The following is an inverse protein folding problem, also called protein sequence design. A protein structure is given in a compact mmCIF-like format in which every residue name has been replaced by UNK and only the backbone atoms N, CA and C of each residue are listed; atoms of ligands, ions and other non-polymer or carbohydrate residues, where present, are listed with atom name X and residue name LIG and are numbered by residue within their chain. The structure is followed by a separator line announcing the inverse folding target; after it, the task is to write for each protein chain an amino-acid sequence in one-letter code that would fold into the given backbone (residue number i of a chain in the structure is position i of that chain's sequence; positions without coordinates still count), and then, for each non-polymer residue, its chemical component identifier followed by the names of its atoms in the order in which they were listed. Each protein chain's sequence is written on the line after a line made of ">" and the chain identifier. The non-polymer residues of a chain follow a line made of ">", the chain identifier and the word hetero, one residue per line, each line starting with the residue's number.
data_IF_547562545907
#
_entry.id   IF_547562545907
#
_cell.length_a   1.000
_cell.length_b   1.000
_cell.length_c   1.000
_cell.angle_alpha   90.00
_cell.angle_beta   90.00
_cell.angle_gamma   90.00
#
_symmetry.space_group_name_H-M   'P 1'
#
loop_
_entity.id
_entity.type
_entity.pdbx_description
1 polymer ?
#
# COMPACT_ATOMS: atom_id res chain seq x y z
N UNK A 1 6.04 -7.35 22.09
CA UNK A 1 7.48 -6.82 20.95
C UNK A 1 6.51 -6.71 19.65
N UNK A 2 5.50 -8.02 19.05
CA UNK A 2 5.38 -7.92 17.84
C UNK A 2 3.87 -7.08 17.94
N UNK A 3 3.31 -6.90 18.65
CA UNK A 3 2.02 -5.85 18.57
C UNK A 3 2.43 -4.58 19.00
N UNK A 4 3.81 -3.82 19.37
CA UNK A 4 4.48 -2.52 19.34
C UNK A 4 4.90 -2.22 17.82
N UNK A 5 5.50 -2.80 17.04
CA UNK A 5 5.50 -3.24 15.92
C UNK A 5 4.49 -3.14 14.71
N UNK A 6 3.28 -3.57 15.11
CA UNK A 6 2.11 -3.68 14.36
C UNK A 6 1.28 -2.54 14.34
N UNK A 7 1.48 -1.85 15.41
CA UNK A 7 0.94 -0.66 15.90
C UNK A 7 1.57 0.76 15.19
N UNK A 8 3.09 1.02 15.80
CA UNK A 8 3.74 1.68 14.77
C UNK A 8 3.69 1.44 13.03
N UNK A 9 3.97 0.41 12.58
CA UNK A 9 3.35 0.08 11.05
C UNK A 9 2.39 1.03 10.81
N UNK A 10 0.94 0.51 11.69
CA UNK A 10 -0.28 1.09 11.17
C UNK A 10 -0.01 2.61 11.00
N UNK A 11 0.49 3.29 11.91
CA UNK A 11 0.75 4.42 12.03
C UNK A 11 1.38 5.24 10.70
N UNK A 12 2.50 4.73 10.70
CA UNK A 12 3.50 4.69 9.42
C UNK A 12 2.51 4.78 8.19
N UNK A 13 2.12 3.72 7.92
CA UNK A 13 1.00 3.49 6.93
C UNK A 13 0.19 4.54 6.39
N UNK A 14 -0.53 4.93 7.69
CA UNK A 14 -1.31 6.03 7.52
C UNK A 14 -0.75 7.02 6.63
N UNK A 15 0.18 7.34 7.91
CA UNK A 15 0.69 8.58 7.55
C UNK A 15 1.41 8.75 6.21
N UNK A 16 1.63 7.43 5.98
CA UNK A 16 2.04 8.08 3.88
C UNK A 16 1.02 7.63 3.08
N UNK A 17 0.02 7.31 3.64
CA UNK A 17 -1.20 7.13 2.52
C UNK A 17 -1.74 8.95 2.33
N UNK A 18 -1.87 9.50 3.86
CA UNK A 18 -2.24 10.73 3.70
C UNK A 18 -1.37 11.79 3.10
N UNK A 19 -0.05 11.51 3.15
CA UNK A 19 1.10 11.66 2.57
C UNK A 19 0.70 11.80 0.68
N UNK A 20 0.50 10.59 0.35
CA UNK A 20 0.48 10.42 -1.14
C UNK A 20 -0.86 11.42 -1.42
N UNK A 21 -2.08 11.28 -0.90
CA UNK A 21 -2.77 12.19 -0.90
C UNK A 21 -2.94 13.37 -1.37
N UNK A 22 -2.10 13.79 -0.24
CA UNK A 22 -1.95 15.10 0.06
C UNK A 22 -0.75 15.59 -1.66
N UNK A 23 0.68 15.01 -1.18
CA UNK A 23 1.51 15.47 -2.35
C UNK A 23 1.58 14.78 -3.27
N UNK A 24 0.83 13.88 -3.70
CA UNK A 24 1.48 12.56 -4.52
C UNK A 24 0.32 12.88 -6.11
N UNK A 25 0.91 12.25 -7.17
CA UNK A 25 0.02 12.32 -8.55
C UNK A 25 -0.89 11.89 -8.21
N UNK A 26 -1.68 11.67 -9.73
CA UNK A 26 -3.18 11.23 -9.71
C UNK A 26 -2.86 9.61 -9.16
N UNK A 27 -1.98 9.08 -9.67
CA UNK A 27 -1.52 7.79 -9.31
C UNK A 27 -1.59 7.22 -7.88
N UNK A 28 -0.31 8.24 -7.24
CA UNK A 28 -0.31 8.10 -5.66
C UNK A 28 -1.06 8.26 -4.73
N UNK A 29 -1.70 9.32 -4.88
CA UNK A 29 -3.57 9.54 -4.57
C UNK A 29 -4.21 8.42 -4.93
N UNK A 30 -4.55 7.81 -5.82
CA UNK A 30 -5.42 6.20 -6.23
C UNK A 30 -4.84 5.66 -5.21
N UNK A 31 -3.33 5.09 -5.51
CA UNK A 31 -3.18 4.02 -4.59
C UNK A 31 -2.56 4.30 -3.45
N UNK A 32 -3.07 5.72 -2.58
CA UNK A 32 -2.71 5.69 -1.37
C UNK A 32 -4.04 5.75 -0.73
N UNK A 33 -5.24 6.22 -1.43
CA UNK A 33 -6.61 5.67 -1.25
C UNK A 33 -6.72 4.14 -0.91
N UNK A 34 -6.73 3.64 -1.74
CA UNK A 34 -6.79 1.77 -1.50
C UNK A 34 -6.29 1.03 -0.58
N UNK A 35 -4.48 1.91 -0.63
CA UNK A 35 -4.22 1.34 0.83
C UNK A 35 -4.63 1.95 1.87
N UNK A 36 -4.79 3.24 2.28
CA UNK A 36 -5.70 3.53 3.06
C UNK A 36 -7.68 2.44 3.64
N UNK A 37 -7.55 2.34 2.62
CA UNK A 37 -9.19 1.83 2.47
C UNK A 37 -8.80 0.00 2.92
N UNK A 38 -7.91 -0.21 2.37
CA UNK A 38 -7.31 -2.11 2.90
C UNK A 38 -7.36 -1.74 4.20
N UNK A 39 -6.24 -1.19 4.72
CA UNK A 39 -6.03 -1.07 6.45
C UNK A 39 -7.43 -0.57 7.24
N UNK A 40 -8.15 0.33 7.00
CA UNK A 40 -9.51 0.54 7.77
C UNK A 40 -10.40 -0.68 7.53
N UNK A 41 -10.18 -1.50 6.22
CA UNK A 41 -10.79 -2.90 6.19
C UNK A 41 -10.41 -3.73 6.83
N UNK A 42 -8.94 -4.21 7.10
CA UNK A 42 -8.58 -5.20 7.60
C UNK A 42 -8.72 -5.25 9.13
N UNK A 43 -8.43 -3.72 9.57
CA UNK A 43 -8.56 -3.51 11.11
C UNK A 43 -10.13 -4.00 11.53
N UNK A 44 -11.14 -3.78 10.43
CA UNK A 44 -12.39 -3.92 10.80
C UNK A 44 -12.57 -4.97 11.16
N UNK A 45 -12.50 -5.82 9.68
CA UNK A 45 -12.27 -7.57 9.97
C UNK A 45 -11.77 -7.78 11.16
N UNK A 46 -10.60 -7.55 11.90
CA UNK A 46 -9.72 -7.83 12.74
C UNK A 46 -10.25 -7.72 13.99
N UNK A 47 -11.19 -6.79 14.05
CA UNK A 47 -12.03 -6.21 15.40
C UNK A 47 -13.49 -6.74 15.35
N UNK A 48 -13.85 -6.61 14.71
CA UNK A 48 -15.26 -7.22 14.31
C UNK A 48 -15.90 -8.64 14.12
N UNK A 49 -15.32 -9.43 13.05
CA UNK A 49 -15.69 -10.12 12.43
C UNK A 49 -15.00 -11.45 11.84
N UNK A 50 -13.52 -10.96 12.96
CA UNK A 50 -12.12 -12.00 12.38
C UNK A 50 -11.82 -13.34 11.65
N UNK A 51 -12.59 -12.83 10.11
CA UNK A 51 -13.05 -13.83 9.37
C UNK A 51 -11.90 -13.78 8.10
N UNK A 52 -11.45 -15.06 7.53
CA UNK A 52 -10.14 -15.47 6.99
C UNK A 52 -10.99 -15.26 4.97
N UNK A 53 -11.86 -15.34 4.70
CA UNK A 53 -12.55 -14.47 3.45
C UNK A 53 -12.78 -13.66 3.50
N UNK A 54 -13.00 -12.75 4.35
CA UNK A 54 -12.91 -11.34 4.27
C UNK A 54 -11.36 -10.59 3.77
N UNK A 55 -10.23 -10.90 4.70
CA UNK A 55 -9.15 -10.73 4.33
C UNK A 55 -8.57 -11.01 2.67
N UNK A 56 -8.86 -12.50 2.69
CA UNK A 56 -8.57 -12.75 1.26
C UNK A 56 -9.21 -11.72 0.25
N UNK A 57 -11.01 -11.64 0.49
CA UNK A 57 -11.34 -10.82 -0.59
C UNK A 57 -11.43 -9.40 -0.37
N UNK A 58 -10.71 -8.86 0.77
CA UNK A 58 -10.03 -7.48 0.38
C UNK A 58 -8.61 -7.66 -0.09
N UNK A 59 -8.00 -8.01 0.11
CA UNK A 59 -6.95 -8.11 -0.40
C UNK A 59 -6.92 -8.51 -2.25
N UNK A 60 -7.68 -9.55 -2.40
CA UNK A 60 -7.94 -9.46 -4.06
C UNK A 60 -8.51 -8.02 -4.57
N UNK A 61 -9.46 -7.57 -4.37
CA UNK A 61 -9.97 -6.43 -4.40
C UNK A 61 -9.02 -5.54 -4.67
N UNK A 62 -7.88 -5.23 -3.85
CA UNK A 62 -7.20 -4.15 -3.61
C UNK A 62 -5.99 -4.51 -4.67
N UNK A 63 -5.45 -5.51 -5.09
CA UNK A 63 -4.82 -6.37 -5.72
C UNK A 63 -5.22 -5.72 -7.30
N UNK A 64 -6.44 -6.25 -7.32
CA UNK A 64 -6.97 -5.71 -8.79
C UNK A 64 -7.20 -4.53 -9.50
N UNK A 65 -7.30 -3.85 -7.69
CA UNK A 65 -7.62 -2.23 -8.15
C UNK A 65 -6.21 -1.58 -8.77
N UNK A 66 -5.43 -1.79 -8.14
CA UNK A 66 -3.95 -1.55 -7.81
C UNK A 66 -3.04 -2.32 -9.44
N UNK A 67 -3.42 -2.92 -9.82
CA UNK A 67 -3.13 -3.65 -10.83
C UNK A 67 -4.07 -2.96 -12.23
N UNK A 68 -5.37 -2.55 -12.33
CA UNK A 68 -5.22 -1.89 -12.48
C UNK A 68 -4.93 0.05 -12.91
N UNK A 69 -4.37 0.15 -11.76
CA UNK A 69 -3.72 1.34 -12.10
C UNK A 69 -2.25 1.23 -12.05
N UNK A 70 -1.93 -0.03 -11.83
CA UNK A 70 -0.29 0.00 -12.51
C UNK A 70 -0.52 -0.53 -14.37
N UNK A 71 -1.55 -0.95 -14.40
CA UNK A 71 -1.65 -0.79 -16.10
C UNK A 71 -1.90 0.59 -16.93
N UNK A 72 -2.59 1.40 -16.12
CA UNK A 72 -3.11 2.50 -16.72
C UNK A 72 -1.68 3.96 -16.39
N UNK A 73 -0.91 3.47 -15.94
CA UNK A 73 0.29 4.73 -15.14
C UNK A 73 1.83 4.51 -15.46
N UNK A 74 1.50 2.54 -15.54
CA UNK A 74 3.33 2.07 -15.75
C UNK A 74 4.68 2.73 -14.75
N UNK A 75 3.99 3.05 -13.28
CA UNK A 75 5.00 3.46 -12.70
C UNK A 75 5.36 2.34 -11.88
N UNK A 76 7.09 1.94 -11.89
CA UNK A 76 7.69 1.54 -11.10
C UNK A 76 7.02 0.88 -9.48
N UNK A 77 6.86 1.64 -8.84
CA UNK A 77 6.32 1.41 -8.31
C UNK A 77 5.43 0.85 -7.50
N UNK A 78 3.79 1.04 -8.47
CA UNK A 78 2.77 0.10 -8.58
C UNK A 78 3.16 -1.25 -8.87
N UNK A 79 4.17 -1.44 -9.85
CA UNK A 79 4.53 -2.69 -9.83
C UNK A 79 5.21 -3.86 -8.56
N UNK A 80 6.15 -2.94 -8.29
CA UNK A 80 6.79 -3.11 -6.99
C UNK A 80 5.12 -3.53 -5.74
N UNK A 81 4.24 -2.87 -5.39
CA UNK A 81 3.61 -2.95 -4.73
C UNK A 81 2.54 -4.06 -5.11
N UNK A 82 2.47 -4.41 -6.41
CA UNK A 82 1.81 -5.39 -7.16
C UNK A 82 1.89 -7.25 -6.61
N UNK A 83 3.80 -7.04 -6.95
CA UNK A 83 4.37 -8.48 -6.05
C UNK A 83 4.40 -8.77 -4.96
N UNK A 84 4.18 -7.36 -4.11
CA UNK A 84 3.90 -7.63 -2.52
C UNK A 84 2.47 -8.40 -2.60
N UNK A 85 1.33 -7.27 -2.85
CA UNK A 85 0.07 -7.99 -2.61
C UNK A 85 -0.07 -8.75 -3.34
N UNK A 86 0.14 -9.95 -4.21
CA UNK A 86 0.29 -11.29 -5.24
C UNK A 86 0.92 -11.71 -3.45
N UNK A 87 1.80 -11.74 -2.62
CA UNK A 87 2.62 -12.37 -1.85
C UNK A 87 1.36 -12.39 -0.56
N UNK A 88 1.13 -11.49 -0.29
CA UNK A 88 -0.10 -10.63 0.60
C UNK A 88 -1.27 -12.43 0.27
N UNK A 89 -2.05 -11.92 -0.34
CA UNK A 89 -3.26 -12.51 -0.92
C UNK A 89 -2.82 -14.19 -1.08
N UNK A 90 -1.72 -14.55 -1.17
CA UNK A 90 -0.82 -15.62 -1.32
C UNK A 90 -0.96 -16.61 0.21
N UNK A 91 -0.63 -15.57 0.82
CA UNK A 91 -0.90 -16.13 2.70
C UNK A 91 -2.35 -16.15 3.15
N UNK A 92 -3.12 -15.22 2.56
CA UNK A 92 -4.73 -15.56 3.09
C UNK A 92 -5.21 -16.42 2.60
N UNK A 93 -4.91 -16.92 1.16
CA UNK A 93 -5.23 -17.67 0.60
C UNK A 93 -4.75 -19.15 1.45
N UNK A 94 -3.52 -19.35 1.50
CA UNK A 94 -3.00 -20.49 2.26
C UNK A 94 -3.67 -21.02 3.84
N UNK A 95 -3.71 -19.60 4.42
CA UNK A 95 -4.14 -19.95 5.51
C UNK A 95 -6.10 -19.98 5.54
N UNK A 96 -6.42 -19.66 4.96
CA UNK A 96 -8.05 -20.54 4.39
C UNK A 96 -8.01 -21.95 4.37
N UNK A 97 -7.23 -22.29 3.50
CA UNK A 97 -7.16 -23.62 2.95
C UNK A 97 -6.52 -24.27 3.87
N UNK A 98 -5.69 -24.08 4.86
CA UNK A 98 -5.05 -25.25 5.99
C UNK A 98 -5.86 -24.71 6.83
N UNK A 99 -6.67 -23.79 6.98
CA UNK A 99 -8.01 -23.57 8.49
C UNK A 99 -7.08 -23.06 9.41
N UNK A 100 -5.82 -22.27 9.63
CA UNK A 100 -4.60 -22.36 10.46
C UNK A 100 -5.36 -21.30 11.02
N UNK A 101 -4.51 -20.39 12.52
CA UNK A 101 -5.09 -19.32 13.00
C UNK A 101 -4.25 -18.18 12.38
N UNK A 102 -4.98 -17.05 11.87
CA UNK A 102 -4.46 -15.57 11.47
C UNK A 102 -3.54 -15.15 12.51
N UNK A 103 -4.04 -15.64 13.87
CA UNK A 103 -3.25 -15.16 15.15
C UNK A 103 -1.71 -15.92 15.03
N UNK A 104 -1.42 -16.65 14.69
CA UNK A 104 0.15 -17.77 14.53
C UNK A 104 1.04 -16.51 14.19
N UNK A 105 2.20 -16.54 14.45
CA UNK A 105 3.39 -15.46 14.38
C UNK A 105 3.76 -15.59 12.98
N UNK A 106 4.43 -16.52 12.14
CA UNK A 106 4.86 -16.24 10.82
C UNK A 106 3.38 -15.50 10.18
N UNK A 107 2.40 -15.39 10.39
CA UNK A 107 1.18 -14.82 9.72
C UNK A 107 1.42 -13.27 9.96
N UNK A 108 2.09 -12.91 11.39
CA UNK A 108 2.11 -11.63 11.96
C UNK A 108 2.98 -11.09 11.06
N UNK A 109 3.90 -11.93 11.02
CA UNK A 109 5.33 -11.30 10.74
C UNK A 109 5.05 -11.13 9.08
N UNK A 110 4.74 -12.16 8.30
CA UNK A 110 4.96 -11.71 7.08
C UNK A 110 3.84 -11.22 6.87
N UNK A 111 2.59 -10.82 7.33
CA UNK A 111 1.38 -9.66 6.81
C UNK A 111 2.19 -7.98 7.30
N UNK A 112 2.85 -8.12 7.96
CA UNK A 112 3.62 -7.15 8.86
C UNK A 112 4.86 -6.43 7.80
N UNK A 113 5.59 -7.30 6.99
CA UNK A 113 6.32 -7.23 6.47
C UNK A 113 6.17 -6.59 5.23
N UNK A 114 4.82 -7.36 4.43
CA UNK A 114 4.17 -6.91 3.10
C UNK A 114 3.56 -5.47 3.25
N UNK A 115 2.92 -5.50 4.43
CA UNK A 115 2.59 -3.84 5.12
C UNK A 115 3.81 -2.88 5.31
N UNK A 116 4.94 -3.01 5.78
CA UNK A 116 5.95 -2.52 5.48
C UNK A 116 6.30 -1.85 4.11
N UNK A 117 6.75 -3.38 3.76
CA UNK A 117 7.17 -3.29 1.76
C UNK A 117 6.12 -2.34 1.07
N UNK A 118 4.99 -2.53 1.34
CA UNK A 118 3.99 -1.61 0.57
C UNK A 118 3.85 -0.09 0.96
N UNK A 119 4.13 0.52 2.14
CA UNK A 119 4.25 1.83 2.26
C UNK A 119 5.17 2.34 2.24
N UNK A 120 6.67 1.75 2.14
CA UNK A 120 7.87 2.18 1.53
C UNK A 120 7.93 2.31 -0.10
N UNK A 121 7.61 1.42 -0.89
CA UNK A 121 7.21 1.54 -1.87
C UNK A 121 6.19 2.93 -2.48
N UNK A 122 4.77 3.19 -1.69
CA UNK A 122 4.27 4.44 -1.72
C UNK A 122 4.90 5.55 -1.82
N UNK A 123 5.50 5.44 -0.67
CA UNK A 123 6.59 6.54 -0.31
C UNK A 123 7.32 7.21 -1.13
N UNK A 124 8.15 5.96 -1.94
CA UNK A 124 8.42 6.68 -2.63
C UNK A 124 8.31 6.73 -3.78
N UNK A 125 7.39 5.99 -4.67
CA UNK A 125 6.44 6.47 -5.52
C UNK A 125 6.07 8.10 -5.54
N UNK A 126 5.61 8.50 -4.41
CA UNK A 126 4.89 9.84 -3.71
C UNK A 126 6.52 10.42 -4.10
N UNK A 127 7.28 10.48 -3.10
CA UNK A 127 8.53 11.22 -3.07
C UNK A 127 9.15 11.39 -4.30
N UNK A 128 9.75 10.55 -5.51
CA UNK A 128 9.30 10.53 -7.08
C UNK A 128 8.74 11.67 -7.67
N UNK A 129 7.08 11.55 -7.56
CA UNK A 129 6.44 12.31 -8.47
C UNK A 129 6.17 13.63 -7.99
N UNK A 130 6.69 13.87 -6.49
CA UNK A 130 7.16 15.17 -6.07
C UNK A 130 8.13 16.07 -6.32
N UNK A 131 9.37 15.03 -6.48
CA UNK A 131 10.60 15.55 -6.99
C UNK A 131 10.64 16.19 -8.08
N UNK A 132 9.74 15.14 -9.26
CA UNK A 132 9.48 15.38 -10.74
C UNK A 132 9.23 16.48 -10.99
N UNK A 133 7.63 17.16 -10.62
CA UNK A 133 6.99 18.30 -10.58
C UNK A 133 7.92 19.29 -9.88
N UNK A 134 8.58 19.19 -9.00
CA UNK A 134 9.53 20.53 -8.69
C UNK A 134 10.54 20.63 -9.78
N UNK A 135 10.95 20.35 -10.77
CA UNK A 135 11.61 20.27 -11.77
C UNK A 135 10.64 20.57 -13.16
N UNK A 136 9.84 20.24 -13.56
CA UNK A 136 8.76 20.69 -14.41
C UNK A 136 8.70 22.08 -14.37
N UNK A 137 8.21 23.04 -12.63
CA UNK A 137 8.09 24.05 -12.57
C UNK A 137 9.23 24.97 -12.66
N UNK A 138 10.47 24.40 -12.50
CA UNK A 138 11.20 26.13 -12.39
C UNK A 138 10.66 26.67 -13.53
N UNK A 139 11.10 28.02 -14.24
CA UNK A 139 10.83 28.84 -15.17
C UNK A 139 12.64 28.23 -16.34
N UNK A 140 12.57 28.14 -17.38
CA UNK A 140 13.65 27.70 -18.39
C UNK A 140 15.04 29.22 -17.99
N UNK A 141 15.58 28.26 -18.01
CA UNK A 141 17.32 29.56 -17.73
C UNK A 141 16.70 30.69 -18.55
N UNK A 142 15.98 30.88 -19.66
CA UNK A 142 16.59 31.49 -20.93
C UNK A 142 14.84 32.60 -20.64
N UNK A 143 13.54 32.38 -19.61
CA UNK A 143 12.98 33.27 -19.57
C UNK A 143 12.96 34.44 -19.12
N UNK A 144 14.42 34.53 -18.22
CA UNK A 144 14.98 35.99 -17.71
C UNK A 144 15.52 36.79 -18.44
N UNK A 145 15.67 36.14 -19.95
CA UNK A 145 16.40 36.97 -20.86
C UNK A 145 15.47 37.65 -22.03
N UNK A 146 14.24 37.80 -21.87
CA UNK A 146 13.58 38.64 -22.79
C UNK A 146 12.65 39.95 -21.80
#
# INVERSE_FOLDING_TARGET
>A
MLYALSNALVVFSLLTGLFALIKGGVAERMGGAAVLANFVLATANYAFLKSQLVDLTVDGLCALFMLLLMMRFASLWLGAVMLVYAIQFGLDAFYLVTERSVSDTPHAVINNLNTFAITVALAAGTIIAMRRRRTEASPPPFAELA
#
